data_IF_385004124050
#
_entry.id   IF_385004124050
#
_cell.length_a   1.000
_cell.length_b   1.000
_cell.length_c   1.000
_cell.angle_alpha   90.00
_cell.angle_beta   90.00
_cell.angle_gamma   90.00
#
_symmetry.space_group_name_H-M   'P 1'
#
loop_
_entity.id
_entity.type
_entity.pdbx_description
1 polymer ?
#
# COMPACT_ATOMS: atom_id res chain seq x y z
N UNK A 1 -64.51 -31.96 -35.83
CA UNK A 1 -63.05 -30.93 -36.12
C UNK A 1 -62.50 -30.92 -34.73
N UNK A 2 -61.43 -31.85 -35.27
CA UNK A 2 -60.46 -32.17 -33.59
C UNK A 2 -59.26 -30.85 -33.62
N UNK A 3 -58.93 -30.22 -32.45
CA UNK A 3 -58.00 -29.66 -32.05
C UNK A 3 -57.41 -30.38 -30.55
N UNK A 4 -56.51 -30.70 -30.64
CA UNK A 4 -55.62 -31.25 -29.43
C UNK A 4 -54.90 -30.65 -28.47
N UNK A 5 -55.44 -30.80 -27.43
CA UNK A 5 -54.47 -30.33 -26.43
C UNK A 5 -53.04 -30.79 -26.18
N UNK A 6 -52.11 -29.93 -26.38
CA UNK A 6 -50.93 -30.07 -25.99
C UNK A 6 -50.58 -30.10 -24.32
N UNK A 7 -50.57 -30.91 -23.22
CA UNK A 7 -49.42 -30.91 -21.84
C UNK A 7 -48.26 -30.15 -22.16
N UNK A 8 -47.82 -29.11 -21.15
CA UNK A 8 -46.62 -29.17 -21.03
C UNK A 8 -46.52 -28.78 -19.66
N UNK A 9 -45.46 -29.44 -18.95
CA UNK A 9 -45.44 -29.44 -17.32
C UNK A 9 -44.46 -28.57 -16.93
N UNK A 10 -45.52 -28.48 -15.55
CA UNK A 10 -44.23 -27.32 -14.74
C UNK A 10 -42.56 -28.17 -14.24
N UNK A 11 -42.35 -27.18 -14.35
CA UNK A 11 -40.56 -27.62 -13.43
C UNK A 11 -40.87 -26.35 -12.69
N UNK A 12 -41.02 -27.17 -11.27
CA UNK A 12 -41.00 -26.61 -9.94
C UNK A 12 -38.68 -26.65 -10.07
N UNK A 13 -38.16 -25.13 -10.43
CA UNK A 13 -37.17 -25.18 -9.40
C UNK A 13 -37.14 -24.50 -7.74
N UNK A 14 -36.94 -25.70 -7.40
CA UNK A 14 -36.38 -25.73 -5.68
C UNK A 14 -35.45 -25.32 -5.97
N UNK A 15 -35.17 -23.81 -5.58
CA UNK A 15 -33.93 -23.17 -5.27
C UNK A 15 -33.30 -23.66 -4.43
N UNK A 16 -32.42 -24.72 -3.81
CA UNK A 16 -31.99 -24.74 -2.44
C UNK A 16 -31.23 -23.54 -2.51
N UNK A 17 -31.61 -22.98 -1.51
CA UNK A 17 -30.66 -21.89 -0.88
C UNK A 17 -29.45 -22.59 0.03
N UNK A 18 -28.66 -22.79 -0.50
CA UNK A 18 -27.29 -23.91 0.15
C UNK A 18 -26.49 -22.05 0.83
N UNK A 19 -27.01 -21.70 2.25
CA UNK A 19 -25.83 -21.10 2.58
C UNK A 19 -24.34 -21.82 2.37
N UNK A 20 -23.57 -21.56 1.12
CA UNK A 20 -22.03 -21.26 1.08
C UNK A 20 -21.46 -20.46 1.73
N UNK A 21 -21.15 -20.21 2.83
CA UNK A 21 -20.34 -19.15 3.07
C UNK A 21 -18.91 -19.24 1.85
N UNK A 22 -19.32 -18.29 0.91
CA UNK A 22 -18.52 -17.69 -0.17
C UNK A 22 -17.44 -17.05 1.23
N UNK A 23 -16.75 -17.64 1.76
CA UNK A 23 -15.72 -16.93 2.42
C UNK A 23 -14.72 -15.95 1.10
N UNK A 24 -15.71 -14.71 1.13
CA UNK A 24 -14.44 -13.98 0.21
C UNK A 24 -13.05 -13.95 0.69
N UNK A 25 -12.32 -14.39 -0.60
CA UNK A 25 -10.81 -14.12 -0.02
C UNK A 25 -10.33 -12.92 0.51
N UNK A 26 -9.96 -13.04 1.67
CA UNK A 26 -9.44 -11.46 2.52
C UNK A 26 -9.36 -11.27 1.52
N UNK A 27 -9.76 -10.08 0.86
CA UNK A 27 -8.90 -8.68 -0.14
C UNK A 27 -8.24 -8.20 0.65
N UNK A 28 -6.49 -8.59 0.68
CA UNK A 28 -5.44 -8.08 1.00
C UNK A 28 -5.58 -6.55 1.28
N UNK A 29 -5.40 -5.46 2.53
CA UNK A 29 -5.86 -4.27 1.92
C UNK A 29 -4.45 -4.19 1.95
N UNK A 30 -4.31 -3.61 0.64
CA UNK A 30 -3.30 -2.72 0.29
C UNK A 30 -3.31 -1.61 0.07
N UNK A 31 -2.63 -0.81 1.09
CA UNK A 31 -2.61 0.62 1.90
C UNK A 31 -1.34 1.10 1.16
N UNK A 32 -1.57 2.44 -0.18
CA UNK A 32 -1.19 3.29 -0.64
C UNK A 32 -0.79 4.24 -0.11
N UNK A 33 0.38 4.80 -0.23
CA UNK A 33 0.76 5.94 0.59
C UNK A 33 1.56 7.05 -0.59
N UNK A 34 0.60 8.36 -1.02
CA UNK A 34 1.18 9.14 -1.53
C UNK A 34 2.35 9.94 -1.17
N UNK A 35 3.47 10.09 -1.70
CA UNK A 35 4.79 10.83 -0.98
C UNK A 35 5.09 12.18 -1.74
N UNK A 36 5.28 13.34 -0.98
CA UNK A 36 5.60 14.75 -1.74
C UNK A 36 6.87 14.89 -1.08
N UNK A 37 7.87 15.87 -1.97
CA UNK A 37 9.38 16.05 -1.39
C UNK A 37 9.40 17.81 -1.30
N UNK A 38 10.07 18.01 -0.86
CA UNK A 38 10.22 19.65 -0.72
C UNK A 38 11.81 20.12 -0.62
N UNK A 39 12.85 20.66 -1.38
CA UNK A 39 13.75 21.37 -0.24
C UNK A 39 13.87 22.15 0.86
N UNK A 40 14.96 22.55 1.02
CA UNK A 40 15.30 23.52 2.01
C UNK A 40 14.69 24.50 1.88
N UNK A 41 14.39 25.10 0.54
CA UNK A 41 14.37 26.72 0.70
C UNK A 41 12.11 26.42 0.69
N UNK A 42 11.64 25.17 0.85
CA UNK A 42 10.15 24.75 1.10
C UNK A 42 9.78 24.07 -0.33
N UNK A 43 10.20 24.25 -1.31
CA UNK A 43 9.98 24.44 -3.11
C UNK A 43 9.64 22.70 -3.10
N UNK A 44 8.91 22.45 -4.30
CA UNK A 44 8.52 21.38 -4.86
C UNK A 44 10.01 20.23 -5.42
N UNK A 45 10.31 19.68 -4.91
CA UNK A 45 11.55 18.91 -5.41
C UNK A 45 10.96 17.23 -5.83
N UNK A 46 10.09 16.87 -6.14
CA UNK A 46 9.91 15.33 -5.82
C UNK A 46 8.32 14.75 -5.40
N UNK A 47 7.76 13.75 -6.14
CA UNK A 47 6.93 13.32 -5.51
C UNK A 47 7.29 11.68 -5.69
N UNK A 48 6.03 10.77 -4.98
CA UNK A 48 6.29 9.44 -5.14
C UNK A 48 4.78 8.78 -4.29
N UNK A 49 5.19 7.78 -3.80
CA UNK A 49 4.22 6.76 -3.88
C UNK A 49 4.94 5.19 -3.00
N UNK A 50 4.45 5.02 -2.17
CA UNK A 50 5.12 3.37 -1.66
C UNK A 50 3.24 2.87 -1.02
N UNK A 51 3.20 1.36 -1.08
CA UNK A 51 2.29 0.68 -0.73
C UNK A 51 2.70 -0.59 -0.39
N UNK A 52 2.22 -1.23 0.98
CA UNK A 52 2.35 -2.33 1.73
C UNK A 52 0.69 -3.04 2.30
N UNK A 53 0.78 -4.53 2.01
CA UNK A 53 -0.24 -5.27 2.45
C UNK A 53 -0.22 -5.55 3.95
N UNK A 54 -1.14 -4.92 4.66
CA UNK A 54 -1.14 -4.86 5.94
C UNK A 54 -1.92 -6.38 6.87
N UNK A 55 -2.28 -7.16 5.69
CA UNK A 55 -2.13 -8.62 6.38
C UNK A 55 -1.36 -9.29 6.13
N UNK A 56 -0.11 -9.16 5.04
CA UNK A 56 0.78 -10.07 4.89
C UNK A 56 2.06 -9.60 6.09
N UNK A 57 2.78 -11.03 6.47
CA UNK A 57 4.13 -10.92 6.79
C UNK A 57 5.32 -11.18 6.33
N UNK A 58 6.09 -10.58 6.55
CA UNK A 58 7.24 -10.43 5.92
C UNK A 58 8.40 -10.68 6.46
N UNK A 59 9.38 -11.79 6.93
CA UNK A 59 10.33 -12.33 7.57
C UNK A 59 11.33 -11.27 7.31
N UNK A 60 11.93 -10.49 8.48
CA UNK A 60 13.30 -9.87 8.14
C UNK A 60 14.53 -10.58 9.28
N UNK A 61 15.52 -11.26 8.19
CA UNK A 61 16.23 -11.47 8.82
C UNK A 61 17.71 -10.56 9.63
N UNK A 62 18.16 -11.02 10.67
CA UNK A 62 19.12 -10.31 11.38
C UNK A 62 20.59 -10.67 11.47
N UNK A 63 20.70 -12.36 10.93
CA UNK A 63 22.12 -12.70 11.04
C UNK A 63 22.25 -13.48 9.96
N UNK A 64 23.69 -13.44 9.00
CA UNK A 64 23.60 -14.50 7.78
C UNK A 64 23.89 -16.13 8.07
N UNK A 65 23.25 -16.17 9.38
CA UNK A 65 23.51 -17.99 9.46
C UNK A 65 22.46 -18.31 8.83
N UNK A 66 22.85 -20.15 8.49
CA UNK A 66 21.94 -21.29 8.45
C UNK A 66 20.85 -21.50 9.09
N UNK A 67 20.53 -20.81 10.35
CA UNK A 67 18.96 -21.18 10.66
C UNK A 67 18.39 -19.34 10.72
N UNK A 68 17.37 -19.49 10.05
CA UNK A 68 16.68 -17.71 9.97
C UNK A 68 16.64 -17.15 11.49
N UNK A 69 17.58 -16.58 12.01
CA UNK A 69 16.90 -15.79 12.85
C UNK A 69 17.14 -14.19 12.87
N UNK A 70 15.65 -13.60 13.22
CA UNK A 70 14.88 -12.42 12.56
C UNK A 70 13.59 -12.33 13.14
N UNK A 71 13.04 -11.24 12.14
CA UNK A 71 11.72 -11.00 13.37
C UNK A 71 10.69 -10.84 12.38
N UNK A 72 9.48 -10.58 12.32
CA UNK A 72 8.68 -10.53 11.36
C UNK A 72 7.45 -9.18 10.95
N UNK A 73 7.80 -8.38 10.18
CA UNK A 73 6.78 -7.14 10.01
C UNK A 73 5.57 -7.09 9.14
N UNK A 74 4.55 -6.47 9.39
CA UNK A 74 3.61 -6.38 9.24
C UNK A 74 3.84 -5.14 7.73
N UNK A 75 4.16 -4.41 7.82
CA UNK A 75 4.22 -3.08 7.22
C UNK A 75 5.06 -3.16 5.95
N UNK A 76 5.53 -4.06 5.55
CA UNK A 76 6.74 -4.47 4.17
C UNK A 76 6.05 -3.65 2.98
N UNK A 77 7.10 -3.20 2.17
CA UNK A 77 6.63 -2.12 1.08
C UNK A 77 6.93 -3.18 0.23
N UNK A 78 5.74 -3.19 -0.65
CA UNK A 78 5.56 -3.98 -1.85
C UNK A 78 5.61 -3.12 -3.30
N UNK A 79 5.88 -2.16 -2.59
CA UNK A 79 5.25 -1.17 -4.39
C UNK A 79 6.40 -0.02 -3.24
N UNK A 80 7.26 0.94 -4.32
CA UNK A 80 8.02 2.21 -3.91
C UNK A 80 8.50 2.60 -5.19
N UNK A 81 8.40 4.36 -5.50
CA UNK A 81 8.50 4.70 -6.59
C UNK A 81 8.40 6.15 -5.88
N UNK A 82 9.48 6.91 -6.86
CA UNK A 82 9.44 8.20 -6.14
C UNK A 82 10.83 9.42 -7.16
N UNK A 83 10.11 9.97 -7.66
CA UNK A 83 11.01 11.25 -8.48
C UNK A 83 11.42 12.03 -7.85
N UNK A 84 12.67 12.58 -7.18
CA UNK A 84 13.22 13.42 -6.59
C UNK A 84 13.97 14.16 -7.82
N UNK A 85 14.37 15.38 -7.79
CA UNK A 85 15.34 16.18 -8.05
C UNK A 85 15.39 15.75 -10.00
N UNK A 86 14.72 15.27 -10.79
CA UNK A 86 14.33 14.41 -11.68
C UNK A 86 15.19 13.48 -11.96
N UNK A 87 15.78 12.61 -10.35
CA UNK A 87 15.83 11.17 -10.58
C UNK A 87 15.00 10.29 -9.69
N UNK A 88 14.88 8.77 -10.88
CA UNK A 88 13.50 7.53 -10.68
C UNK A 88 14.18 6.68 -9.56
N UNK A 89 13.76 6.64 -8.05
CA UNK A 89 13.99 5.40 -7.44
C UNK A 89 13.04 4.62 -7.16
N UNK A 90 13.36 3.61 -7.09
CA UNK A 90 12.37 2.17 -7.07
C UNK A 90 12.74 1.50 -5.71
N UNK A 91 11.73 0.66 -5.76
CA UNK A 91 11.75 -0.60 -4.49
C UNK A 91 13.09 -1.66 -4.93
N UNK A 92 13.04 -1.51 -6.29
CA UNK A 92 14.65 -2.13 -6.50
C UNK A 92 15.87 -1.76 -6.37
N UNK A 93 15.73 -0.90 -5.98
CA UNK A 93 16.91 0.16 -5.59
C UNK A 93 17.65 -0.07 -4.18
N UNK A 94 16.99 -0.59 -3.27
CA UNK A 94 17.05 -1.28 -1.48
C UNK A 94 17.86 -2.31 -1.76
N UNK A 95 18.53 -1.93 -0.34
CA UNK A 95 19.41 -3.36 0.08
C UNK A 95 18.21 -3.98 1.33
N UNK A 96 17.66 -5.17 1.32
CA UNK A 96 16.75 -5.97 2.00
C UNK A 96 15.44 -5.78 1.99
N UNK A 97 14.90 -5.95 3.10
CA UNK A 97 13.39 -5.91 3.58
C UNK A 97 13.31 -3.93 4.04
N UNK A 98 12.15 -3.55 3.11
CA UNK A 98 12.08 -1.98 3.64
C UNK A 98 10.56 -2.41 4.32
N UNK A 99 10.57 -1.35 5.57
CA UNK A 99 8.49 -1.58 5.82
C UNK A 99 8.72 -0.41 6.80
N UNK A 100 7.22 0.19 6.87
CA UNK A 100 6.83 1.08 7.48
C UNK A 100 6.18 1.01 9.05
N UNK A 101 6.61 2.07 9.71
CA UNK A 101 6.68 1.76 11.09
C UNK A 101 5.81 2.92 11.71
N UNK A 102 4.24 3.41 11.32
CA UNK A 102 3.50 4.70 11.63
C UNK A 102 3.42 4.68 13.61
N UNK A 103 3.61 3.56 13.77
CA UNK A 103 3.31 3.59 15.17
C UNK A 103 4.83 3.81 16.07
N UNK A 104 5.74 4.09 16.08
CA UNK A 104 7.05 4.40 16.13
C UNK A 104 7.83 5.56 15.46
N UNK A 105 8.54 6.20 16.47
CA UNK A 105 8.85 7.72 16.55
C UNK A 105 9.76 7.77 15.05
N UNK A 106 10.11 6.84 14.88
CA UNK A 106 11.27 7.46 13.64
C UNK A 106 10.29 6.81 11.75
N UNK A 107 9.09 5.97 12.27
CA UNK A 107 8.15 5.94 10.93
C UNK A 107 8.85 5.23 9.88
N UNK A 108 10.20 4.75 9.81
CA UNK A 108 10.85 3.81 8.67
C UNK A 108 11.89 2.91 9.56
N UNK A 109 11.54 1.70 8.95
CA UNK A 109 12.39 0.60 8.94
C UNK A 109 12.90 0.03 7.85
N UNK A 110 14.45 -0.69 7.93
CA UNK A 110 14.85 -0.94 6.73
C UNK A 110 16.12 -2.12 7.34
N UNK A 111 15.83 -3.19 6.84
CA UNK A 111 16.93 -4.22 6.78
C UNK A 111 17.92 -4.15 5.72
N UNK A 112 19.51 -3.36 5.93
CA UNK A 112 20.55 -3.45 5.29
C UNK A 112 21.09 -4.40 5.24
N UNK A 113 22.01 -5.07 3.74
CA UNK A 113 22.64 -6.32 3.89
C UNK A 113 24.27 -5.35 3.23
N UNK A 114 25.45 -5.63 4.22
CA UNK A 114 26.49 -5.14 3.44
C UNK A 114 27.80 -6.19 3.68
N UNK A 115 28.86 -5.72 3.54
CA UNK A 115 29.82 -6.92 3.45
C UNK A 115 30.60 -6.87 5.10
N UNK A 116 29.92 -6.20 5.83
CA UNK A 116 30.26 -6.58 7.71
C UNK A 116 29.25 -7.30 8.25
N UNK A 117 27.92 -7.75 7.38
CA UNK A 117 27.16 -8.23 8.08
C UNK A 117 25.41 -7.27 7.42
N UNK A 118 24.37 -8.08 7.96
CA UNK A 118 22.79 -7.97 8.40
C UNK A 118 22.67 -6.35 9.39
N UNK A 119 22.40 -5.49 9.29
CA UNK A 119 22.13 -4.59 10.36
C UNK A 119 20.44 -3.88 9.81
N UNK A 120 19.87 -3.21 11.15
CA UNK A 120 18.35 -2.40 11.07
C UNK A 120 18.74 -1.97 11.47
N UNK A 121 18.12 -0.41 10.15
CA UNK A 121 18.33 1.13 10.13
C UNK A 121 16.79 1.48 10.29
N UNK A 122 16.98 2.35 11.19
CA UNK A 122 15.32 3.48 11.19
C UNK A 122 15.17 4.49 10.26
N UNK A 123 15.94 4.44 8.71
CA UNK A 123 15.84 4.77 7.89
C UNK A 123 15.79 3.89 6.27
N UNK A 124 15.22 4.67 5.72
CA UNK A 124 15.03 3.89 3.88
C UNK A 124 15.87 4.63 3.36
N UNK A 125 16.56 3.58 2.95
CA UNK A 125 17.93 3.71 1.90
C UNK A 125 17.65 3.15 0.40
N UNK A 126 18.35 4.23 -0.48
CA UNK A 126 17.86 3.22 -2.29
C UNK A 126 18.91 4.10 -3.08
N UNK A 127 19.73 3.38 -3.60
CA UNK A 127 20.76 3.29 -4.34
C UNK A 127 22.05 2.16 -3.85
N UNK A 128 23.01 2.37 -4.76
CA UNK A 128 24.22 2.06 -4.55
C UNK A 128 25.03 1.71 -3.48
N UNK A 129 24.60 0.22 -2.60
CA UNK A 129 25.31 0.03 -1.33
C UNK A 129 26.99 -0.25 -2.06
N UNK A 130 27.05 -0.72 -2.74
CA UNK A 130 28.80 -0.93 -3.00
C UNK A 130 29.97 0.35 -3.87
N UNK A 131 29.63 0.75 -4.74
CA UNK A 131 30.03 1.94 -5.17
C UNK A 131 29.91 2.96 -4.09
N UNK A 132 28.53 3.98 -3.41
CA UNK A 132 28.28 5.34 -3.05
C UNK A 132 27.97 6.03 -4.38
N UNK A 133 27.98 5.93 -5.40
CA UNK A 133 27.70 7.09 -6.40
C UNK A 133 26.67 7.66 -6.97
N UNK A 134 25.40 6.50 -5.89
CA UNK A 134 23.56 6.94 -6.12
C UNK A 134 23.12 6.44 -4.61
N UNK A 135 22.49 7.71 -4.23
CA UNK A 135 22.24 7.25 -2.88
C UNK A 135 20.82 8.17 -2.10
N UNK A 136 19.87 7.94 -1.79
CA UNK A 136 18.81 8.33 -1.38
C UNK A 136 18.42 7.86 -0.49
N UNK A 137 18.05 8.44 0.92
CA UNK A 137 17.76 8.32 1.89
C UNK A 137 16.67 8.98 2.53
N UNK A 138 15.49 8.36 3.26
CA UNK A 138 14.36 8.99 3.79
C UNK A 138 14.72 8.97 5.58
N UNK A 139 14.81 9.68 6.62
CA UNK A 139 14.65 9.86 7.78
C UNK A 139 13.26 10.06 7.79
N UNK A 140 12.40 9.95 9.24
CA UNK A 140 11.16 9.84 9.42
C UNK A 140 11.31 10.74 10.87
N UNK A 141 10.85 11.77 10.79
CA UNK A 141 10.38 12.62 11.92
C UNK A 141 9.61 12.24 12.48
N UNK A 142 9.03 12.85 13.99
CA UNK A 142 8.21 12.61 14.75
C UNK A 142 7.02 13.22 14.55
N UNK A 143 5.70 12.39 15.11
CA UNK A 143 4.36 13.01 14.46
C UNK A 143 3.76 14.49 14.69
N UNK A 144 3.53 15.26 14.02
CA UNK A 144 2.21 16.24 14.49
C UNK A 144 0.70 15.87 13.71
N UNK A 145 0.35 15.01 14.06
CA UNK A 145 -1.18 14.19 13.56
C UNK A 145 -2.16 14.93 12.75
N UNK A 146 -1.29 15.09 11.87
CA UNK A 146 -2.17 15.21 10.45
C UNK A 146 -1.37 14.62 9.19
N UNK A 147 -0.05 14.85 9.65
CA UNK A 147 1.10 14.07 8.48
C UNK A 147 2.16 13.76 8.39
N UNK A 148 2.65 12.50 8.25
CA UNK A 148 4.19 11.68 8.01
C UNK A 148 4.63 12.47 7.48
N UNK A 149 6.28 12.80 7.96
CA UNK A 149 7.44 13.22 7.24
C UNK A 149 8.43 12.96 7.87
N UNK A 150 9.28 13.96 7.36
CA UNK A 150 10.75 13.84 7.87
C UNK A 150 11.12 14.32 6.96
N UNK A 151 12.88 14.15 6.83
CA UNK A 151 14.03 14.62 6.45
C UNK A 151 14.73 13.54 5.00
N UNK A 152 14.81 13.98 4.08
CA UNK A 152 15.44 13.10 2.78
C UNK A 152 16.91 13.60 2.46
N UNK A 153 17.77 13.15 1.83
CA UNK A 153 19.25 13.70 1.32
C UNK A 153 19.20 12.37 -0.23
N UNK A 154 19.53 13.16 -1.14
CA UNK A 154 19.99 12.65 -2.15
C UNK A 154 21.37 13.03 -2.49
N UNK A 155 22.40 12.21 -2.85
CA UNK A 155 23.71 12.23 -3.31
C UNK A 155 23.77 11.37 -4.13
N UNK A 156 24.48 11.62 -6.15
CA UNK A 156 24.40 11.46 -6.81
C UNK A 156 25.63 12.03 -7.66
N UNK A 157 26.76 11.24 -7.19
CA UNK A 157 28.27 11.21 -7.80
C UNK A 157 28.14 10.94 -9.27
N UNK A 158 28.70 11.86 -10.32
CA UNK A 158 28.71 11.06 -12.14
C UNK A 158 29.42 12.44 -12.43
N UNK A 159 29.18 12.32 -13.77
CA UNK A 159 29.73 13.52 -14.45
C UNK A 159 29.44 15.25 -14.28
N UNK A 160 27.63 14.87 -14.07
CA UNK A 160 27.22 15.92 -13.34
C UNK A 160 26.79 15.48 -12.34
N UNK A 161 27.23 16.02 -10.88
CA UNK A 161 27.13 15.51 -9.53
C UNK A 161 25.37 16.20 -9.10
N UNK A 162 24.71 15.37 -8.14
CA UNK A 162 23.73 15.92 -8.11
C UNK A 162 23.60 15.97 -6.58
N UNK A 163 23.53 16.96 -5.66
CA UNK A 163 23.16 16.63 -4.09
C UNK A 163 21.91 17.19 -4.15
N UNK A 164 21.15 16.82 -2.71
CA UNK A 164 19.74 17.42 -2.97
C UNK A 164 19.77 16.93 -1.55
N UNK A 165 18.75 18.33 -0.26
CA UNK A 165 18.12 17.72 0.87
C UNK A 165 16.95 18.28 1.12
N UNK A 166 15.91 18.43 2.24
CA UNK A 166 14.75 18.55 2.24
C UNK A 166 13.95 18.06 3.17
N UNK A 167 12.34 18.31 3.01
CA UNK A 167 11.78 17.51 3.52
C UNK A 167 10.98 16.71 3.47
N UNK A 168 10.15 15.78 3.85
CA UNK A 168 8.89 14.91 2.60
C UNK A 168 8.19 14.66 3.92
N UNK A 169 6.85 14.77 3.02
CA UNK A 169 5.39 13.81 3.70
C UNK A 169 4.91 13.10 3.19
N UNK A 170 4.11 12.21 3.65
CA UNK A 170 3.19 11.01 3.13
C UNK A 170 2.11 11.42 3.89
N UNK A 171 0.93 11.16 2.80
CA UNK A 171 -0.78 11.05 3.18
C UNK A 171 -1.30 9.86 2.37
N UNK A 172 -2.50 9.32 3.16
CA UNK A 172 -3.07 7.78 2.45
C UNK A 172 -3.30 8.23 1.00
N UNK A 173 -3.03 7.64 0.22
CA UNK A 173 -4.04 7.60 -1.19
C UNK A 173 -5.01 7.74 -0.86
N UNK A 174 -6.47 8.28 -1.58
CA UNK A 174 -7.79 8.20 -1.45
C UNK A 174 -7.36 7.09 -2.48
N UNK A 175 -7.80 5.53 -2.15
CA UNK A 175 -8.15 4.55 -2.98
C UNK A 175 -9.48 5.05 -1.78
N UNK A 176 -10.86 5.36 -2.22
CA UNK A 176 -11.86 5.07 -1.88
C UNK A 176 -12.33 3.80 -3.16
N UNK A 177 -11.86 2.20 -2.28
CA UNK A 177 -12.43 1.39 -2.51
C UNK A 177 -14.06 0.86 -1.98
N UNK A 178 -15.56 0.79 -2.96
CA UNK A 178 -16.27 0.75 -2.39
C UNK A 178 -16.27 -0.48 -1.45
N UNK A 179 -16.63 -0.83 -0.15
CA UNK A 179 -17.05 -2.43 0.53
C UNK A 179 -18.04 -2.59 -0.67
N UNK A 180 -18.63 -4.14 -0.90
CA UNK A 180 -19.49 -4.79 -2.01
C UNK A 180 -20.49 -3.93 -1.08
N UNK A 181 -20.35 -4.26 0.18
CA UNK A 181 -21.59 -3.90 1.20
C UNK A 181 -22.25 -2.88 1.12
N UNK A 182 -21.60 -1.80 1.02
CA UNK A 182 -22.13 -0.48 0.39
C UNK A 182 -22.93 -0.03 -1.10
N UNK A 183 -22.69 -1.40 -1.93
CA UNK A 183 -23.36 -1.21 -3.29
C UNK A 183 -24.22 -1.88 -2.77
N UNK A 184 -24.41 -2.98 -1.77
CA UNK A 184 -25.71 -3.79 -1.72
C UNK A 184 -26.72 -2.95 -0.86
N UNK A 185 -26.40 -2.55 0.00
CA UNK A 185 -27.07 -1.65 0.79
C UNK A 185 -27.52 0.12 -0.03
N UNK A 186 -26.77 0.29 -0.80
CA UNK A 186 -27.64 1.79 -1.77
C UNK A 186 -28.65 0.43 -2.76
N UNK A 187 -28.86 -0.43 -3.50
CA UNK A 187 -29.39 -1.33 -4.21
C UNK A 187 -30.89 -1.55 -2.78
N UNK A 188 -30.94 -2.01 -1.81
CA UNK A 188 -31.58 -2.55 -1.03
C UNK A 188 -32.44 -0.96 -0.60
N UNK A 189 -32.09 0.12 -0.28
CA UNK A 189 -32.58 0.99 0.04
C UNK A 189 -33.13 1.75 -1.37
N UNK A 190 -32.42 1.87 -2.58
CA UNK A 190 -33.55 1.92 -3.42
C UNK A 190 -34.73 1.61 -3.70
N UNK A 191 -34.79 0.19 -3.71
CA UNK A 191 -35.83 -0.85 -3.87
C UNK A 191 -37.09 -0.11 -2.69
N UNK A 192 -36.53 -0.22 -1.59
CA UNK A 192 -37.37 -0.07 -0.04
C UNK A 192 -38.23 1.34 -0.66
N UNK A 193 -37.63 2.65 -1.71
CA UNK A 193 -38.21 3.94 -1.24
C UNK A 193 -39.10 3.61 -2.62
N UNK A 194 -38.98 2.49 -3.66
CA UNK A 194 -39.45 2.63 -4.41
C UNK A 194 -41.21 2.02 -4.17
N UNK A 195 -40.81 1.15 -3.35
CA UNK A 195 -41.95 0.06 -3.03
C UNK A 195 -43.28 1.29 -2.11
N UNK A 196 -42.89 1.66 -1.04
CA UNK A 196 -43.39 2.89 -0.44
C UNK A 196 -44.33 4.07 -1.11
N UNK A 197 -43.28 4.21 -1.97
CA UNK A 197 -44.09 5.19 -3.27
C UNK A 197 -45.31 4.79 -4.06
N UNK A 198 -45.26 3.28 -4.59
CA UNK A 198 -46.48 2.80 -4.57
C UNK A 198 -47.57 2.73 -3.64
N UNK A 199 -47.75 2.09 -2.61
CA UNK A 199 -48.52 1.79 -1.72
C UNK A 199 -48.91 2.97 -1.14
N UNK A 200 -48.81 4.47 -1.50
CA UNK A 200 -49.62 5.59 -0.98
C UNK A 200 -50.29 6.33 -1.83
N UNK A 201 -50.07 5.70 -3.28
CA UNK A 201 -51.16 6.46 -4.15
C UNK A 201 -51.97 5.45 -4.56
N UNK A 202 -52.34 3.84 -4.15
CA UNK A 202 -53.45 3.51 -4.27
C UNK A 202 -54.79 3.60 -3.38
#
# INVERSE_FOLDING_TARGET
MQKIYQKTAAIAFSVVVGVNTIAAPAQAAILTWSLNFFDNAGSPAGKGEFSYDDESLTFVQTIPISAPVGFEVRNALTNFSAAVLGENWSLGDRPGVTWWQPTDSNNLGQQRISRYGIFIADTWFFGDVGSGTRQFLLQGDNQNSASWGGSWLQSIVGVVPSFGSGSWTASPSSAAVPEPSTVLGATLVGVGVWLRKRIKNG
#
